data_IF_875623090640
#
_entry.id   IF_875623090640
#
_cell.length_a   1.000
_cell.length_b   1.000
_cell.length_c   1.000
_cell.angle_alpha   90.00
_cell.angle_beta   90.00
_cell.angle_gamma   90.00
#
_symmetry.space_group_name_H-M   'P 1'
#
loop_
_entity.id
_entity.type
_entity.pdbx_description
1 polymer ?
#
# COMPACT_ATOMS: atom_id res chain seq x y z
N UNK A 1 -12.18 -42.01 -5.18
CA UNK A 1 -13.00 -41.72 -6.26
C UNK A 1 -12.13 -40.67 -6.50
N UNK A 2 -10.99 -40.60 -7.85
CA UNK A 2 -10.23 -39.95 -8.52
C UNK A 2 -11.01 -38.48 -9.06
N UNK A 3 -10.52 -37.22 -8.34
CA UNK A 3 -10.68 -35.96 -8.32
C UNK A 3 -10.15 -35.77 -9.73
N UNK A 4 -11.28 -34.84 -10.67
CA UNK A 4 -10.78 -34.98 -12.57
C UNK A 4 -10.72 -33.37 -11.85
N UNK A 5 -8.75 -32.89 -11.90
CA UNK A 5 -8.52 -32.16 -11.86
C UNK A 5 -8.91 -30.90 -12.79
N UNK A 6 -9.47 -30.05 -12.80
CA UNK A 6 -10.03 -28.99 -13.78
C UNK A 6 -8.79 -28.39 -13.86
N UNK A 7 -8.66 -28.16 -15.11
CA UNK A 7 -7.81 -27.88 -16.47
C UNK A 7 -6.92 -26.31 -15.78
N UNK A 8 -7.77 -25.53 -15.28
CA UNK A 8 -7.80 -24.28 -14.51
C UNK A 8 -6.87 -24.21 -13.45
N UNK A 9 -6.65 -25.21 -12.49
CA UNK A 9 -6.01 -25.62 -11.71
C UNK A 9 -4.31 -26.16 -11.51
N UNK A 10 -4.27 -26.51 -12.51
CA UNK A 10 -2.43 -27.32 -12.89
C UNK A 10 -1.23 -26.01 -12.19
N UNK A 11 -0.38 -26.15 -11.54
CA UNK A 11 0.85 -25.27 -11.30
C UNK A 11 1.12 -25.14 -12.47
N UNK A 12 2.40 -24.11 -12.33
CA UNK A 12 3.33 -24.35 -13.68
C UNK A 12 4.04 -25.11 -13.86
N UNK A 13 4.51 -25.59 -12.51
CA UNK A 13 5.18 -27.26 -12.82
C UNK A 13 4.53 -28.25 -13.43
N UNK A 14 3.06 -28.64 -13.21
CA UNK A 14 2.39 -29.33 -13.74
C UNK A 14 1.82 -29.01 -14.73
N UNK A 15 1.89 -27.63 -15.43
CA UNK A 15 1.65 -27.76 -17.15
C UNK A 15 2.96 -27.56 -17.81
N UNK A 16 4.10 -27.62 -16.95
CA UNK A 16 5.18 -28.05 -17.34
C UNK A 16 5.83 -29.61 -18.19
N UNK A 17 5.53 -30.40 -16.91
CA UNK A 17 5.06 -31.69 -16.95
C UNK A 17 4.45 -32.10 -18.23
N UNK A 18 2.99 -31.47 -17.96
CA UNK A 18 2.22 -31.81 -19.79
C UNK A 18 2.62 -31.69 -20.78
N UNK A 19 3.54 -30.05 -21.13
CA UNK A 19 4.18 -30.03 -22.23
C UNK A 19 4.94 -30.71 -22.53
N UNK A 20 5.81 -31.49 -21.83
CA UNK A 20 6.76 -32.38 -22.05
C UNK A 20 6.02 -33.93 -22.53
N UNK A 21 4.94 -34.19 -21.83
CA UNK A 21 4.16 -35.37 -21.92
C UNK A 21 3.03 -35.34 -23.71
N UNK A 22 3.43 -33.95 -23.84
CA UNK A 22 2.29 -33.42 -25.08
C UNK A 22 2.78 -33.64 -26.19
N UNK A 23 2.08 -34.31 -27.31
CA UNK A 23 2.55 -34.84 -29.09
C UNK A 23 2.07 -33.78 -29.64
N UNK A 24 0.76 -32.98 -29.36
CA UNK A 24 0.37 -31.95 -30.60
C UNK A 24 1.01 -30.83 -29.89
N UNK A 25 1.20 -30.02 -31.16
CA UNK A 25 1.99 -29.12 -31.14
C UNK A 25 1.01 -27.80 -30.97
N UNK A 26 0.11 -28.03 -31.57
CA UNK A 26 -1.49 -26.70 -31.30
C UNK A 26 -1.64 -26.81 -29.38
N UNK A 27 -1.39 -27.80 -28.69
CA UNK A 27 -2.11 -27.97 -27.54
C UNK A 27 -0.69 -27.61 -26.53
N UNK A 28 0.63 -27.92 -27.11
CA UNK A 28 1.76 -27.01 -26.76
C UNK A 28 2.10 -25.95 -26.17
N UNK A 29 1.34 -24.79 -27.43
CA UNK A 29 1.42 -23.63 -28.23
C UNK A 29 0.69 -22.94 -26.91
N UNK A 30 -0.63 -23.33 -26.79
CA UNK A 30 -1.37 -23.44 -25.72
C UNK A 30 -0.98 -23.41 -24.25
N UNK A 31 0.08 -24.86 -23.91
CA UNK A 31 0.18 -24.25 -22.59
C UNK A 31 1.27 -23.58 -22.87
N UNK A 32 2.19 -23.35 -23.53
CA UNK A 32 3.40 -22.16 -23.31
C UNK A 32 2.20 -20.74 -22.89
N UNK A 33 1.73 -20.17 -23.90
CA UNK A 33 0.80 -18.96 -23.46
C UNK A 33 0.06 -18.70 -22.30
N UNK A 34 -0.27 -20.11 -21.30
CA UNK A 34 -0.85 -19.81 -20.45
C UNK A 34 0.19 -20.31 -18.77
N UNK A 35 1.75 -21.10 -19.79
CA UNK A 35 2.33 -20.56 -18.75
C UNK A 35 3.07 -18.93 -18.43
N UNK A 36 3.30 -18.32 -20.07
CA UNK A 36 3.73 -17.50 -19.96
C UNK A 36 2.59 -16.24 -19.48
N UNK A 37 1.40 -16.43 -19.52
CA UNK A 37 0.38 -15.35 -18.93
C UNK A 37 0.68 -15.73 -17.62
N UNK A 38 0.60 -16.85 -16.72
CA UNK A 38 0.73 -17.06 -15.29
C UNK A 38 1.99 -16.20 -14.68
N UNK A 39 2.95 -16.38 -15.08
CA UNK A 39 4.59 -16.29 -14.56
C UNK A 39 4.23 -14.36 -14.78
N UNK A 40 3.77 -13.78 -15.72
CA UNK A 40 3.38 -12.38 -16.03
C UNK A 40 2.98 -11.69 -15.19
N UNK A 41 1.76 -13.11 -14.50
CA UNK A 41 0.61 -12.87 -13.49
C UNK A 41 1.29 -12.33 -11.95
N UNK A 42 1.88 -13.38 -11.95
CA UNK A 42 2.76 -13.54 -10.65
C UNK A 42 4.16 -12.50 -10.29
N UNK A 43 4.44 -11.96 -11.73
CA UNK A 43 5.52 -11.09 -11.77
C UNK A 43 4.82 -9.67 -11.08
N UNK A 44 4.06 -9.30 -12.06
CA UNK A 44 2.92 -8.42 -11.39
C UNK A 44 2.68 -7.92 -10.01
N UNK A 45 2.19 -9.15 -9.93
CA UNK A 45 1.42 -9.62 -8.36
C UNK A 45 2.70 -8.95 -7.31
N UNK A 46 3.67 -9.77 -7.51
CA UNK A 46 4.78 -9.25 -6.80
C UNK A 46 5.24 -7.75 -6.79
N UNK A 47 5.04 -7.22 -8.15
CA UNK A 47 5.34 -5.56 -8.36
C UNK A 47 4.80 -5.28 -7.71
N UNK A 48 3.25 -5.39 -7.41
CA UNK A 48 1.99 -4.82 -7.05
C UNK A 48 2.45 -4.88 -5.14
N UNK A 49 2.84 -6.03 -4.41
CA UNK A 49 2.93 -6.13 -3.41
C UNK A 49 4.30 -4.92 -3.21
N UNK A 50 5.22 -4.63 -4.09
CA UNK A 50 6.21 -4.36 -3.47
C UNK A 50 5.94 -3.07 -3.26
N UNK A 51 5.28 -2.33 -4.64
CA UNK A 51 4.62 -0.81 -4.43
C UNK A 51 3.87 -0.64 -3.00
N UNK A 52 2.71 -1.72 -2.58
CA UNK A 52 2.03 -1.56 -1.48
C UNK A 52 2.69 -1.48 -0.42
N UNK A 53 3.68 -1.78 0.18
CA UNK A 53 4.83 -2.27 1.24
C UNK A 53 5.73 -0.93 1.15
N UNK A 54 6.27 0.01 -0.06
CA UNK A 54 6.54 1.25 -0.04
C UNK A 54 5.27 2.63 -0.10
N UNK A 55 4.56 1.90 -0.20
CA UNK A 55 3.37 3.15 0.22
C UNK A 55 3.26 2.64 1.77
N UNK A 56 3.21 1.78 2.21
CA UNK A 56 2.99 1.73 3.64
C UNK A 56 4.21 2.42 4.54
N UNK A 57 5.31 2.14 4.39
CA UNK A 57 6.49 2.80 4.73
C UNK A 57 6.25 4.72 4.38
N UNK A 58 6.23 5.18 3.29
CA UNK A 58 5.91 6.14 2.72
C UNK A 58 4.75 6.43 4.11
N UNK A 59 3.85 5.89 4.11
CA UNK A 59 3.10 6.24 5.09
C UNK A 59 2.65 6.19 6.29
N UNK A 60 3.31 5.36 6.80
CA UNK A 60 4.39 4.85 8.28
C UNK A 60 5.33 6.26 8.89
N UNK A 61 6.39 6.49 7.59
CA UNK A 61 7.24 8.09 7.72
C UNK A 61 6.20 9.20 8.41
N UNK A 62 5.28 9.46 7.15
CA UNK A 62 4.36 10.83 7.05
C UNK A 62 3.27 10.87 8.69
N UNK A 63 2.95 9.67 8.90
CA UNK A 63 2.40 9.77 10.36
C UNK A 63 3.27 10.47 11.30
N UNK A 64 4.11 9.43 11.03
CA UNK A 64 5.13 9.80 12.66
C UNK A 64 5.65 11.39 12.56
N UNK A 65 6.46 11.77 11.22
CA UNK A 65 6.42 13.20 11.23
C UNK A 65 5.80 14.29 11.45
N UNK A 66 4.41 14.08 10.88
CA UNK A 66 2.90 14.86 11.17
C UNK A 66 2.44 15.13 12.52
N UNK A 67 2.41 13.45 13.30
CA UNK A 67 2.25 13.45 14.08
C UNK A 67 2.74 14.36 15.29
N UNK A 68 4.83 13.93 15.31
CA UNK A 68 5.24 14.87 15.97
C UNK A 68 5.52 16.75 15.91
N UNK A 69 5.04 17.22 14.56
CA UNK A 69 4.76 18.21 14.60
C UNK A 69 3.29 18.61 15.23
N UNK A 70 2.10 17.96 15.00
CA UNK A 70 1.03 18.32 15.85
C UNK A 70 1.38 18.26 17.56
N UNK A 71 2.60 17.49 17.94
CA UNK A 71 2.23 17.43 19.84
C UNK A 71 3.37 18.99 19.77
N UNK A 72 4.26 18.95 18.80
CA UNK A 72 4.92 20.61 18.62
C UNK A 72 4.32 21.67 18.91
N UNK A 73 3.33 21.21 18.33
CA UNK A 73 2.32 22.33 18.18
C UNK A 73 1.09 22.91 19.52
N UNK A 74 0.98 21.54 20.13
CA UNK A 74 0.19 21.49 21.27
C UNK A 74 0.67 21.98 22.60
N UNK A 75 2.59 21.76 22.64
CA UNK A 75 3.15 22.04 23.18
C UNK A 75 3.72 23.71 23.13
N UNK A 76 3.61 24.21 22.16
CA UNK A 76 4.04 25.82 21.67
C UNK A 76 2.73 26.21 21.92
N UNK A 77 1.13 25.71 21.75
CA UNK A 77 0.13 26.04 22.21
C UNK A 77 -0.46 26.44 24.08
N UNK A 78 0.41 25.48 24.62
CA UNK A 78 0.33 25.19 25.89
C UNK A 78 0.81 26.74 26.69
N UNK A 79 2.78 26.34 26.33
CA UNK A 79 3.22 27.48 26.48
C UNK A 79 3.01 28.97 26.24
N UNK A 80 1.91 29.04 25.06
CA UNK A 80 1.36 30.66 24.31
C UNK A 80 0.50 30.79 25.53
N UNK A 81 -0.37 29.43 26.04
CA UNK A 81 -1.40 29.90 27.02
C UNK A 81 -1.16 30.24 27.96
N UNK A 82 0.31 29.92 28.67
CA UNK A 82 0.67 30.27 29.99
C UNK A 82 0.86 31.25 30.14
N UNK A 83 2.27 31.53 28.92
CA UNK A 83 2.18 33.05 28.81
C UNK A 83 0.83 34.04 28.94
N UNK A 84 0.64 33.88 28.06
CA UNK A 84 -1.31 34.99 28.37
C UNK A 84 -1.59 34.28 29.81
N UNK A 85 -1.84 33.73 30.51
CA UNK A 85 -2.33 33.62 31.78
C UNK A 85 -1.46 34.63 32.31
N UNK A 86 -0.04 34.60 32.43
CA UNK A 86 0.73 35.28 33.15
C UNK A 86 0.89 36.66 33.07
N UNK A 87 0.43 36.93 31.76
CA UNK A 87 0.39 38.41 31.04
C UNK A 87 -1.03 39.23 31.82
N UNK A 88 -2.26 38.17 32.44
CA UNK A 88 -3.50 38.54 32.53
C UNK A 88 -4.43 38.58 31.68
N UNK A 89 -4.06 38.24 30.26
CA UNK A 89 -4.46 38.13 29.00
C UNK A 89 -6.00 36.92 29.33
N UNK A 90 -6.77 37.14 28.94
CA UNK A 90 -8.18 36.22 29.40
C UNK A 90 -7.70 35.18 27.96
N UNK A 91 -8.65 34.07 28.11
CA UNK A 91 -8.17 32.82 27.23
C UNK A 91 -9.00 33.40 25.96
N UNK A 92 -8.19 33.96 24.87
CA UNK A 92 -8.66 34.85 23.98
C UNK A 92 -9.55 33.47 22.87
N UNK A 93 -11.13 33.74 22.78
CA UNK A 93 -11.67 33.26 21.57
C UNK A 93 -11.03 33.74 20.49
N UNK A 94 -10.18 33.08 19.23
CA UNK A 94 -10.20 33.38 18.31
C UNK A 94 -10.89 34.41 17.47
N UNK A 95 -10.28 35.75 17.78
CA UNK A 95 -11.07 36.94 17.04
C UNK A 95 -10.36 36.48 16.15
N UNK A 96 -11.73 36.63 14.96
CA UNK A 96 -11.09 36.50 13.34
C UNK A 96 -10.03 37.59 13.32
N UNK A 97 -9.28 37.44 12.50
CA UNK A 97 -8.25 38.94 12.18
C UNK A 97 -9.22 39.97 10.96
N UNK A 98 -9.28 41.12 11.77
CA UNK A 98 -10.39 41.88 11.99
C UNK A 98 -9.55 42.64 10.02
N UNK A 99 -10.03 42.62 9.28
CA UNK A 99 -9.80 42.86 8.04
C UNK A 99 -10.47 44.22 7.26
N UNK A 100 -9.99 45.57 8.15
CA UNK A 100 -10.15 46.27 8.23
C UNK A 100 -8.38 47.53 8.33
N UNK A 101 -8.47 48.03 7.09
CA UNK A 101 -7.42 48.75 6.29
C UNK A 101 -5.82 48.49 6.46
#
# INVERSE_FOLDING_TARGET
MPRKIRPSRLSIEELRALWLSQSDDAVRQVIEEVVFRREQAAHTDKKARRIENLCEIVRAEWQEEAGCKLIALEQLRGEIGDLRRLRGELPGEASPPDGRR
#
